data_IF_185085156127
#
_entry.id   IF_185085156127
#
_cell.length_a   1.000
_cell.length_b   1.000
_cell.length_c   1.000
_cell.angle_alpha   90.00
_cell.angle_beta   90.00
_cell.angle_gamma   90.00
#
_symmetry.space_group_name_H-M   'P 1'
#
loop_
_entity.id
_entity.type
_entity.pdbx_description
1 polymer ?
#
# COMPACT_ATOMS: atom_id res chain seq x y z
N UNK A 1 4.09 -0.96 15.74
CA UNK A 1 4.43 0.40 15.44
C UNK A 1 4.35 0.54 14.03
N UNK A 2 3.51 0.97 13.55
CA UNK A 2 3.65 1.66 12.04
C UNK A 2 3.97 2.97 11.37
N UNK A 3 4.61 3.37 11.10
CA UNK A 3 5.03 5.13 10.70
C UNK A 3 4.37 5.04 9.52
N UNK A 4 3.51 5.74 8.88
CA UNK A 4 2.68 6.42 7.65
C UNK A 4 3.81 7.45 7.08
N UNK A 5 4.22 7.13 5.90
CA UNK A 5 4.65 7.98 4.98
C UNK A 5 4.03 8.40 4.36
N UNK A 6 4.09 10.05 3.79
CA UNK A 6 3.01 10.99 3.27
C UNK A 6 3.60 10.96 1.96
N UNK A 7 4.70 10.33 1.44
CA UNK A 7 4.57 10.07 -0.65
C UNK A 7 5.06 8.67 -0.31
N UNK A 8 4.29 8.41 -1.92
CA UNK A 8 4.73 6.71 -2.19
C UNK A 8 6.22 7.02 -2.87
N UNK A 9 6.78 7.62 -3.15
CA UNK A 9 8.05 7.14 -3.23
C UNK A 9 8.96 6.75 -2.54
N UNK A 10 8.59 7.64 -1.19
CA UNK A 10 9.90 7.27 -0.18
C UNK A 10 9.31 5.56 0.05
N UNK A 11 8.00 5.23 -0.07
CA UNK A 11 7.83 3.35 0.38
C UNK A 11 8.68 2.49 -0.92
N UNK A 12 8.50 3.41 -1.85
CA UNK A 12 9.04 2.32 -3.24
C UNK A 12 10.37 2.37 -2.76
N UNK A 13 11.10 3.55 -2.50
CA UNK A 13 12.58 3.73 -2.35
C UNK A 13 12.92 2.58 -1.17
N UNK A 14 12.16 2.73 -0.01
CA UNK A 14 12.55 1.58 0.97
C UNK A 14 12.37 0.40 0.89
N UNK A 15 11.01 0.19 0.11
CA UNK A 15 10.77 -1.58 -0.82
C UNK A 15 12.57 -1.90 -1.41
N UNK A 16 12.56 -1.00 -2.39
CA UNK A 16 13.56 -1.53 -3.35
C UNK A 16 15.35 -1.68 -2.50
N UNK A 17 15.25 -0.98 -1.28
CA UNK A 17 16.65 -1.31 -0.93
C UNK A 17 16.91 -2.24 -0.01
N UNK A 18 15.17 -2.99 0.59
CA UNK A 18 15.30 -3.67 1.54
C UNK A 18 16.12 -5.37 0.83
N UNK A 19 16.78 -5.85 1.38
CA UNK A 19 16.97 -7.50 1.45
C UNK A 19 15.91 -8.76 1.05
N UNK A 20 15.79 -9.22 -0.40
CA UNK A 20 14.70 -9.70 -1.07
C UNK A 20 14.25 -10.91 0.44
N UNK A 21 14.45 -11.45 1.37
CA UNK A 21 14.28 -12.52 2.40
C UNK A 21 13.23 -11.24 3.83
N UNK A 22 13.11 -9.46 3.82
CA UNK A 22 13.00 -8.58 4.71
C UNK A 22 11.62 -7.86 3.35
N UNK A 23 11.50 -8.45 2.44
CA UNK A 23 10.29 -7.61 0.96
C UNK A 23 9.03 -8.47 1.38
N UNK A 24 8.27 -8.43 2.54
CA UNK A 24 7.26 -8.58 3.33
C UNK A 24 6.68 -7.90 3.13
N UNK A 25 5.61 -7.64 2.19
CA UNK A 25 4.20 -6.37 1.86
C UNK A 25 3.25 -7.45 1.94
N UNK A 26 2.20 -5.95 2.19
CA UNK A 26 0.85 -6.42 2.30
C UNK A 26 0.39 -5.07 1.67
N UNK A 27 -1.10 -5.35 0.91
CA UNK A 27 -1.88 -3.73 0.38
C UNK A 27 -2.95 -4.17 0.25
N UNK A 28 -4.14 -3.69 0.07
CA UNK A 28 -5.66 -3.27 0.31
C UNK A 28 -6.13 -1.84 -0.29
N UNK A 29 -6.90 -2.58 -1.35
CA UNK A 29 -7.51 -1.60 -2.67
C UNK A 29 -9.25 -1.63 -1.56
N UNK A 30 -9.85 -0.67 -1.19
CA UNK A 30 -10.96 -0.50 -1.07
C UNK A 30 -11.52 0.51 -1.59
N UNK A 31 -12.83 0.20 -2.54
CA UNK A 31 -14.17 1.08 -3.08
C UNK A 31 -14.94 2.01 -2.17
N UNK A 32 -14.98 3.11 -1.85
CA UNK A 32 -15.79 3.78 -1.03
C UNK A 32 -17.08 4.61 -1.95
N UNK A 33 -18.07 5.70 -1.60
CA UNK A 33 -18.38 6.03 -2.27
C UNK A 33 -17.72 7.33 -2.89
N UNK A 34 -16.92 7.88 -2.14
CA UNK A 34 -16.57 8.74 -2.84
C UNK A 34 -15.06 8.67 -4.14
N UNK A 35 -14.77 7.32 -3.92
CA UNK A 35 -13.57 6.89 -4.90
C UNK A 35 -13.15 5.11 -4.21
N UNK A 36 -11.65 5.67 -4.33
CA UNK A 36 -11.20 4.43 -3.82
C UNK A 36 -9.70 4.62 -3.04
N UNK A 37 -10.02 3.78 -1.85
CA UNK A 37 -8.43 3.82 -1.30
C UNK A 37 -7.83 3.08 -1.25
N UNK A 38 -6.48 3.33 -0.78
CA UNK A 38 -5.71 2.43 -1.33
C UNK A 38 -5.25 2.20 0.05
N UNK A 39 -4.08 1.08 0.67
CA UNK A 39 -3.67 0.53 1.88
C UNK A 39 -2.18 0.26 1.52
N UNK A 40 -1.06 0.00 2.33
CA UNK A 40 0.11 -0.29 2.12
C UNK A 40 0.88 -0.60 3.10
N UNK A 41 1.44 -1.93 2.69
CA UNK A 41 2.64 -1.83 4.42
C UNK A 41 3.90 -2.45 4.16
N UNK A 42 5.33 -2.15 4.56
CA UNK A 42 6.37 -2.53 4.28
C UNK A 42 6.98 -2.55 5.13
N UNK A 43 7.54 -3.62 5.94
CA UNK A 43 7.94 -4.04 7.13
C UNK A 43 7.51 -2.80 8.51
N UNK A 44 7.91 -2.14 8.34
CA UNK A 44 7.91 -0.47 9.95
C UNK A 44 7.01 0.37 9.25
N UNK A 45 6.62 0.45 8.02
CA UNK A 45 6.27 1.89 7.11
C UNK A 45 4.38 1.42 6.30
N UNK A 46 3.80 2.05 6.87
CA UNK A 46 2.57 2.23 6.17
C UNK A 46 2.10 3.35 5.09
N UNK A 47 1.48 3.14 4.14
CA UNK A 47 0.86 3.89 3.19
C UNK A 47 -0.45 4.12 3.22
N UNK A 48 -1.17 5.04 3.11
CA UNK A 48 -2.61 4.86 3.15
C UNK A 48 -3.02 6.61 2.13
N UNK A 49 -3.81 5.93 1.33
CA UNK A 49 -3.75 7.04 0.10
C UNK A 49 -5.68 6.98 -0.55
N UNK A 50 -6.07 8.14 -0.84
CA UNK A 50 -7.82 7.84 -1.19
C UNK A 50 -7.50 8.77 -2.73
N UNK A 51 -8.14 8.40 -3.54
CA UNK A 51 -8.45 8.72 -5.18
C UNK A 51 -9.66 9.21 -5.06
N UNK A 52 -9.77 9.65 -5.92
CA UNK A 52 -11.49 9.95 -6.42
C UNK A 52 -12.07 8.76 -7.58
N UNK A 53 -11.14 8.18 -8.45
CA UNK A 53 -10.83 7.71 -9.63
C UNK A 53 -10.39 6.54 -9.23
N UNK A 54 -11.08 5.36 -9.69
CA UNK A 54 -10.21 3.83 -9.86
C UNK A 54 -8.96 3.99 -11.30
N UNK A 55 -9.27 4.74 -11.70
CA UNK A 55 -8.18 4.62 -13.17
C UNK A 55 -7.28 6.23 -12.96
N UNK A 56 -6.99 5.91 -12.01
CA UNK A 56 -6.21 7.16 -11.31
C UNK A 56 -4.59 6.76 -11.92
N UNK A 57 -3.81 7.71 -12.84
CA UNK A 57 -2.19 6.46 -13.02
C UNK A 57 -1.55 6.86 -11.83
N UNK A 58 -1.75 7.79 -10.53
CA UNK A 58 -0.85 7.14 -9.48
C UNK A 58 -1.11 5.81 -8.67
N UNK A 59 -2.84 5.85 -8.81
CA UNK A 59 -3.08 4.13 -8.31
C UNK A 59 -2.76 3.68 -8.80
N UNK A 60 -2.73 3.30 -10.21
CA UNK A 60 -2.29 2.28 -11.42
C UNK A 60 -0.96 1.74 -10.70
N UNK A 61 0.17 2.69 -10.61
CA UNK A 61 1.34 2.50 -10.39
C UNK A 61 1.47 2.01 -9.24
N UNK A 62 1.06 2.13 -8.10
CA UNK A 62 1.24 1.68 -6.55
C UNK A 62 0.98 0.10 -6.98
N UNK A 63 -0.50 0.26 -7.48
CA UNK A 63 -1.10 -1.70 -7.89
C UNK A 63 0.41 -2.30 -8.82
N UNK A 64 0.72 -1.53 -9.81
CA UNK A 64 1.62 -2.53 -10.31
C UNK A 64 2.89 -2.26 -9.29
N UNK A 65 3.95 -1.68 -8.92
CA UNK A 65 4.51 -1.76 -7.76
C UNK A 65 3.98 -3.01 -6.75
N UNK A 66 3.13 -2.93 -5.95
CA UNK A 66 2.95 -4.03 -5.25
C UNK A 66 2.62 -5.31 -6.12
N UNK A 67 2.38 -5.61 -7.03
CA UNK A 67 2.10 -7.04 -7.59
C UNK A 67 3.27 -7.53 -8.06
N UNK A 68 4.67 -5.89 -8.74
CA UNK A 68 5.82 -6.79 -9.11
C UNK A 68 6.73 -7.03 -7.61
N UNK A 69 6.48 -6.71 -6.55
CA UNK A 69 7.18 -6.90 -5.36
C UNK A 69 6.37 -7.80 -4.62
N UNK A 70 5.59 -8.62 -5.11
CA UNK A 70 5.15 -9.36 -4.63
C UNK A 70 4.45 -9.66 -3.40
N UNK A 71 3.72 -8.37 -3.27
CA UNK A 71 2.91 -7.97 -1.53
C UNK A 71 1.59 -8.84 -1.77
N UNK A 72 1.32 -9.23 -0.74
CA UNK A 72 0.19 -10.09 -0.55
C UNK A 72 -0.66 -8.75 -0.46
N UNK A 73 -2.12 -9.09 -1.51
CA UNK A 73 -3.15 -8.59 -1.66
C UNK A 73 -4.04 -8.65 -0.49
N UNK A 74 -4.85 -8.55 0.64
CA UNK A 74 -5.85 -8.43 1.63
C UNK A 74 -6.98 -8.32 0.48
N UNK A 75 -7.78 -9.15 1.03
CA UNK A 75 -9.22 -9.24 0.89
C UNK A 75 -10.26 -9.18 2.05
N UNK A 76 -10.99 -7.87 1.71
CA UNK A 76 -11.94 -8.04 2.90
C UNK A 76 -11.59 -6.39 2.92
N UNK A 77 -12.58 -5.31 4.26
CA UNK A 77 -12.39 -4.25 4.52
C UNK A 77 -12.23 -3.87 6.02
N UNK A 78 -10.75 -4.25 6.37
CA UNK A 78 -10.25 -4.35 7.52
C UNK A 78 -9.84 -2.50 7.83
N UNK A 79 -10.31 -2.15 9.02
CA UNK A 79 -9.76 -1.50 9.34
C UNK A 79 -8.28 -0.83 9.48
N UNK A 80 -8.09 0.90 9.87
CA UNK A 80 -6.49 1.06 9.18
C UNK A 80 -5.37 0.29 10.70
N UNK A 81 -6.22 -0.01 11.64
CA UNK A 81 -5.51 -0.08 12.86
C UNK A 81 -4.88 -1.66 12.78
N UNK A 82 -6.36 -2.43 12.26
CA UNK A 82 -5.91 -3.89 11.94
C UNK A 82 -4.94 -4.16 11.04
N UNK A 83 -4.95 -3.03 9.61
CA UNK A 83 -4.08 -3.24 8.85
C UNK A 83 -3.06 -3.62 9.07
N UNK A 84 -2.68 -2.01 10.14
CA UNK A 84 -1.10 -1.51 10.42
C UNK A 84 -0.91 -2.22 11.65
N UNK A 85 -1.41 -3.24 12.42
CA UNK A 85 -1.16 -3.63 14.08
C UNK A 85 0.40 -4.50 13.50
#
# INVERSE_FOLDING_TARGET
>A
MVNLVEDWESMERYTKHLEHWAKIGSYQLKKTIEGVEIKARVGKFGFIKKFKEPEDPELIKILAFCKTEGFFKVSGSISDELFFA
#
